data_IF_617055613073
#
_entry.id   IF_617055613073
#
_cell.length_a   1.000
_cell.length_b   1.000
_cell.length_c   1.000
_cell.angle_alpha   90.00
_cell.angle_beta   90.00
_cell.angle_gamma   90.00
#
_symmetry.space_group_name_H-M   'P 1'
#
loop_
_entity.id
_entity.type
_entity.pdbx_description
1 polymer ?
#
# COMPACT_ATOMS: atom_id res chain seq x y z
N UNK A 1 -18.24 37.90 26.62
CA UNK A 1 -17.79 36.57 27.12
C UNK A 1 -17.81 36.50 28.78
N UNK A 2 -17.56 35.26 28.87
CA UNK A 2 -17.34 35.31 30.45
C UNK A 2 -16.33 35.43 30.67
N UNK A 3 -14.98 35.25 31.78
CA UNK A 3 -13.63 34.88 32.04
C UNK A 3 -13.45 33.65 31.53
N UNK A 4 -14.25 32.87 32.10
CA UNK A 4 -14.06 31.40 31.26
C UNK A 4 -13.86 30.97 29.81
N UNK A 5 -15.02 32.13 28.89
CA UNK A 5 -15.35 32.31 27.37
C UNK A 5 -13.77 32.59 26.56
N UNK A 6 -13.20 33.50 27.67
CA UNK A 6 -12.03 34.31 26.86
C UNK A 6 -11.07 33.01 27.25
N UNK A 7 -10.83 32.17 28.59
CA UNK A 7 -9.80 31.31 29.01
C UNK A 7 -9.39 30.14 27.65
N UNK A 8 -10.71 29.88 27.51
CA UNK A 8 -11.31 28.76 26.05
C UNK A 8 -10.57 29.72 25.51
N UNK A 9 -11.06 30.74 24.42
CA UNK A 9 -10.85 31.46 22.98
C UNK A 9 -8.88 31.27 23.04
N UNK A 10 -8.35 31.87 24.57
CA UNK A 10 -7.14 31.50 24.52
C UNK A 10 -6.09 30.67 24.32
N UNK A 11 -6.79 29.74 24.99
CA UNK A 11 -6.25 28.15 25.06
C UNK A 11 -6.08 27.39 23.67
N UNK A 12 -7.19 27.69 22.83
CA UNK A 12 -7.66 27.60 21.74
C UNK A 12 -6.73 27.93 20.42
N UNK A 13 -6.60 30.02 20.54
CA UNK A 13 -5.61 30.32 19.70
C UNK A 13 -4.28 30.06 20.15
N UNK A 14 -3.78 29.85 21.35
CA UNK A 14 -2.20 29.43 21.65
C UNK A 14 -1.76 27.78 21.37
N UNK A 15 -2.61 26.95 21.35
CA UNK A 15 -2.51 25.36 21.07
C UNK A 15 -3.18 24.76 19.82
N UNK A 16 -2.45 23.95 20.21
CA UNK A 16 -3.01 22.49 18.78
C UNK A 16 -4.08 22.03 18.89
N UNK A 17 -5.45 22.39 18.89
CA UNK A 17 -6.45 21.66 19.38
C UNK A 17 -6.84 20.20 19.26
N UNK A 18 -6.03 19.53 18.26
CA UNK A 18 -5.93 18.24 18.71
C UNK A 18 -5.67 17.86 20.33
N UNK A 19 -4.51 18.43 20.85
CA UNK A 19 -3.97 18.16 22.13
C UNK A 19 -4.97 18.77 23.16
N UNK A 20 -5.83 19.54 22.70
CA UNK A 20 -6.98 20.66 23.98
C UNK A 20 -7.66 19.18 23.68
N UNK A 21 -8.45 18.85 22.86
CA UNK A 21 -9.33 17.95 22.62
C UNK A 21 -9.00 16.29 23.11
N UNK A 22 -7.96 16.10 23.59
CA UNK A 22 -7.65 14.99 24.28
C UNK A 22 -8.22 15.19 25.80
N UNK A 23 -9.06 14.04 26.05
CA UNK A 23 -9.22 13.89 27.60
C UNK A 23 -8.87 13.28 28.63
N UNK A 24 -7.53 13.64 29.15
CA UNK A 24 -6.65 13.28 29.92
C UNK A 24 -7.20 12.25 31.17
N UNK A 25 -8.43 12.21 31.33
CA UNK A 25 -8.96 11.85 32.57
C UNK A 25 -9.31 10.34 32.05
N UNK A 26 -9.68 9.87 30.79
CA UNK A 26 -10.39 8.94 29.83
C UNK A 26 -8.84 7.87 29.38
N UNK A 27 -7.77 8.51 29.83
CA UNK A 27 -6.56 7.95 28.97
C UNK A 27 -6.12 6.78 30.31
N UNK A 28 -6.35 7.46 31.43
CA UNK A 28 -5.92 5.82 32.82
C UNK A 28 -6.95 5.07 32.84
N UNK A 29 -8.32 4.93 31.74
CA UNK A 29 -9.85 4.60 32.64
C UNK A 29 -9.72 3.00 31.23
N UNK A 30 -8.73 2.84 30.60
CA UNK A 30 -8.36 1.78 29.67
C UNK A 30 -8.47 0.65 30.55
N UNK A 31 -9.11 -0.36 30.11
CA UNK A 31 -8.87 -1.96 30.73
C UNK A 31 -8.26 -2.29 29.62
N UNK A 32 -7.34 -2.88 30.42
CA UNK A 32 -5.59 -3.18 29.81
C UNK A 32 -6.00 -5.21 29.73
N UNK A 33 -7.29 -6.07 30.72
CA UNK A 33 -7.49 -7.13 30.65
C UNK A 33 -8.43 -7.95 28.62
N UNK A 34 -7.54 -9.00 28.68
CA UNK A 34 -7.84 -9.31 27.18
C UNK A 34 -7.86 -11.03 27.82
N UNK A 35 -9.25 -11.32 27.74
CA UNK A 35 -9.61 -13.08 28.02
C UNK A 35 -8.49 -13.93 27.28
N UNK A 36 -8.32 -13.55 25.61
CA UNK A 36 -7.07 -14.55 24.86
C UNK A 36 -5.68 -13.31 24.37
N UNK A 37 -4.93 -13.55 24.73
CA UNK A 37 -3.78 -13.22 24.54
C UNK A 37 -2.75 -13.47 23.43
N UNK A 38 -2.87 -12.98 22.19
CA UNK A 38 -1.24 -13.61 21.07
C UNK A 38 -0.42 -13.66 21.78
N UNK A 39 1.23 -14.16 21.79
CA UNK A 39 2.55 -13.57 22.19
C UNK A 39 3.00 -13.69 20.69
N UNK A 40 3.29 -12.62 20.62
CA UNK A 40 3.68 -12.19 19.28
C UNK A 40 5.20 -11.57 19.32
N UNK A 41 5.86 -11.87 20.68
CA UNK A 41 7.95 -11.45 20.89
C UNK A 41 7.71 -10.89 19.89
N UNK A 42 7.92 -8.97 20.27
CA UNK A 42 8.37 -8.25 19.55
C UNK A 42 7.44 -7.23 18.90
N UNK A 43 7.57 -6.06 18.40
CA UNK A 43 6.41 -5.16 17.60
C UNK A 43 7.81 -4.57 16.40
N UNK A 44 6.86 -5.25 15.30
CA UNK A 44 7.43 -4.51 14.10
C UNK A 44 6.94 -3.16 13.48
N UNK A 45 7.51 -2.79 12.87
CA UNK A 45 7.47 -0.98 12.34
C UNK A 45 7.49 -0.72 10.56
N UNK A 46 6.57 -0.64 10.25
CA UNK A 46 6.41 0.00 8.85
C UNK A 46 6.73 1.05 8.32
N UNK A 47 7.68 2.22 9.43
CA UNK A 47 8.10 3.18 9.33
C UNK A 47 7.01 4.26 8.30
N UNK A 48 7.48 4.71 7.57
CA UNK A 48 6.86 6.22 6.68
C UNK A 48 6.68 5.32 5.17
N UNK A 49 5.79 4.28 5.30
CA UNK A 49 4.82 3.35 4.35
C UNK A 49 3.66 3.33 4.30
N UNK A 50 2.93 2.63 3.60
CA UNK A 50 1.63 2.48 2.99
C UNK A 50 1.22 1.04 3.55
N UNK A 51 2.09 0.37 4.11
CA UNK A 51 2.44 -1.48 4.31
C UNK A 51 1.84 -2.10 5.37
N UNK A 52 0.66 -1.17 6.32
CA UNK A 52 0.08 -1.48 7.29
C UNK A 52 -0.68 -3.13 7.69
N UNK A 53 -1.26 -2.69 6.22
CA UNK A 53 -1.85 -4.64 5.92
C UNK A 53 -1.35 -5.70 5.73
N UNK A 54 0.32 -5.48 4.76
CA UNK A 54 1.26 -6.23 5.11
C UNK A 54 2.19 -6.51 6.37
N UNK A 55 2.07 -5.61 7.23
CA UNK A 55 2.63 -5.62 8.66
C UNK A 55 1.92 -6.55 9.48
N UNK A 56 0.35 -6.16 9.56
CA UNK A 56 -0.45 -6.90 9.83
C UNK A 56 -0.33 -8.19 9.80
N UNK A 57 -0.83 -8.55 8.29
CA UNK A 57 -0.72 -10.01 8.13
C UNK A 57 0.35 -10.86 8.57
N UNK A 58 1.48 -10.76 8.05
CA UNK A 58 2.57 -10.98 8.24
C UNK A 58 2.70 -11.45 9.82
N UNK A 59 2.93 -10.23 11.11
CA UNK A 59 2.50 -10.69 12.32
C UNK A 59 1.83 -11.64 12.69
N UNK A 60 0.48 -12.41 12.51
CA UNK A 60 -0.41 -12.75 12.52
C UNK A 60 0.29 -14.08 12.20
N UNK A 61 1.00 -14.43 11.14
CA UNK A 61 1.33 -15.94 10.70
C UNK A 61 2.87 -15.77 10.96
N UNK A 62 3.77 -14.56 11.43
CA UNK A 62 4.73 -14.91 12.45
C UNK A 62 4.61 -15.38 14.02
N UNK A 63 3.64 -15.10 14.74
CA UNK A 63 2.94 -15.55 15.64
C UNK A 63 2.80 -17.20 16.07
N UNK A 64 2.04 -17.20 14.97
CA UNK A 64 2.24 -18.58 15.12
C UNK A 64 3.21 -19.54 14.50
N UNK A 65 4.48 -19.01 13.62
CA UNK A 65 5.38 -19.80 13.59
C UNK A 65 6.25 -20.02 14.82
N UNK A 66 6.39 -18.57 15.55
CA UNK A 66 6.86 -18.57 16.73
C UNK A 66 6.27 -19.21 18.01
N UNK A 67 5.04 -19.89 17.91
CA UNK A 67 4.52 -20.40 18.64
C UNK A 67 4.64 -21.77 18.21
N UNK A 68 4.63 -22.43 17.03
CA UNK A 68 4.38 -23.94 16.13
C UNK A 68 6.21 -24.19 16.25
N UNK A 69 7.08 -23.59 16.66
CA UNK A 69 8.57 -23.91 16.37
C UNK A 69 9.38 -23.06 17.53
N UNK A 70 8.62 -22.86 18.63
CA UNK A 70 9.42 -22.66 20.04
C UNK A 70 10.30 -21.42 19.62
N UNK A 71 10.21 -20.98 19.03
CA UNK A 71 11.38 -19.42 18.51
C UNK A 71 11.31 -18.48 19.43
N UNK A 72 12.68 -18.17 20.07
CA UNK A 72 12.73 -16.52 20.44
C UNK A 72 12.66 -15.54 20.04
N UNK A 73 12.89 -15.35 18.74
CA UNK A 73 12.47 -14.16 17.86
C UNK A 73 12.39 -14.84 16.60
N UNK A 74 11.35 -14.30 15.68
CA UNK A 74 11.61 -14.39 13.93
C UNK A 74 11.27 -13.58 13.55
N UNK A 75 11.34 -13.28 12.57
CA UNK A 75 10.58 -12.43 11.32
C UNK A 75 10.90 -12.45 10.20
N UNK A 76 9.09 -11.82 9.25
CA UNK A 76 8.96 -12.47 8.06
C UNK A 76 9.73 -11.26 7.12
N UNK A 77 9.84 -11.63 6.23
CA UNK A 77 10.09 -10.13 4.99
C UNK A 77 9.19 -9.80 4.26
N UNK A 78 8.70 -8.45 5.35
CA UNK A 78 7.80 -7.44 4.37
C UNK A 78 8.25 -6.98 3.16
N UNK A 79 9.72 -6.47 3.06
CA UNK A 79 10.17 -6.35 1.91
C UNK A 79 9.79 -7.57 0.14
N UNK A 80 10.13 -8.93 0.80
CA UNK A 80 10.03 -9.98 -0.34
C UNK A 80 8.39 -9.86 -0.77
N UNK A 81 7.64 -9.91 0.45
CA UNK A 81 6.03 -9.52 -0.55
C UNK A 81 5.57 -8.13 -0.64
N UNK A 82 6.52 -6.78 -0.10
CA UNK A 82 6.15 -5.77 -0.81
C UNK A 82 6.44 -5.81 -2.15
N UNK A 83 7.59 -6.43 -2.66
CA UNK A 83 8.15 -6.36 -3.99
C UNK A 83 7.48 -7.19 -5.06
N UNK A 84 6.59 -8.30 -4.27
CA UNK A 84 5.86 -8.80 -4.93
C UNK A 84 3.97 -8.48 -5.30
N UNK A 85 3.49 -7.34 -4.52
CA UNK A 85 2.47 -6.55 -4.43
C UNK A 85 2.68 -5.79 -5.76
N UNK A 86 3.98 -4.84 -5.34
CA UNK A 86 4.03 -3.82 -6.28
C UNK A 86 4.52 -4.75 -8.01
N UNK A 87 4.89 -5.44 -8.00
CA UNK A 87 4.67 -6.11 -9.60
C UNK A 87 3.42 -6.24 -10.12
N UNK A 88 2.48 -7.36 -9.59
CA UNK A 88 1.24 -7.32 -9.38
C UNK A 88 0.37 -6.15 -9.51
N UNK A 89 0.17 -5.14 -8.91
CA UNK A 89 -0.05 -3.91 -9.03
C UNK A 89 0.31 -3.08 -10.45
N UNK A 90 1.51 -3.46 -10.77
CA UNK A 90 2.21 -2.78 -11.73
C UNK A 90 1.40 -4.04 -13.24
N UNK A 91 1.52 -4.91 -13.03
CA UNK A 91 0.78 -5.71 -14.04
C UNK A 91 -0.68 -5.80 -14.18
N UNK A 92 -1.45 -5.41 -13.23
CA UNK A 92 -3.00 -4.82 -13.13
C UNK A 92 -3.05 -3.40 -13.99
N UNK A 93 -2.03 -2.66 -13.79
CA UNK A 93 -2.28 -1.48 -14.71
C UNK A 93 -2.00 -1.41 -15.83
N UNK A 94 -0.88 -1.88 -16.41
CA UNK A 94 -0.48 -2.39 -17.68
C UNK A 94 -1.38 -3.14 -18.71
N UNK A 95 -2.49 -3.56 -17.62
CA UNK A 95 -3.36 -4.95 -18.44
C UNK A 95 -5.04 -4.24 -18.13
N UNK A 96 -5.11 -3.32 -17.36
CA UNK A 96 -5.89 -2.00 -17.77
C UNK A 96 -5.39 -1.56 -18.91
N UNK A 97 -4.71 -0.91 -18.87
CA UNK A 97 -4.37 -0.42 -20.51
C UNK A 97 -4.28 -0.51 -21.50
N UNK A 98 -4.31 -2.14 -21.98
CA UNK A 98 -4.51 -3.00 -22.99
C UNK A 98 -5.89 -2.99 -23.38
N UNK A 99 -6.73 -3.26 -21.96
CA UNK A 99 -7.91 -3.21 -21.54
C UNK A 99 -9.38 -2.10 -22.51
N UNK A 100 -8.25 -1.07 -22.06
CA UNK A 100 -9.24 0.15 -22.04
C UNK A 100 -8.78 0.95 -23.65
N UNK A 101 -7.58 0.23 -24.56
CA UNK A 101 -6.97 0.34 -25.28
C UNK A 101 -7.63 1.20 -26.95
N UNK A 102 -8.88 0.97 -26.99
CA UNK A 102 -10.00 1.54 -27.86
C UNK A 102 -10.72 2.60 -27.02
N UNK A 103 -10.78 2.90 -25.87
CA UNK A 103 -11.03 4.46 -25.01
C UNK A 103 -10.41 5.26 -25.55
N UNK A 104 -10.90 6.65 -25.62
CA UNK A 104 -10.41 7.72 -25.67
C UNK A 104 -9.19 8.25 -24.64
N UNK A 105 -8.36 8.78 -24.60
CA UNK A 105 -7.66 9.04 -23.67
C UNK A 105 -8.56 9.78 -21.96
N UNK A 106 -9.57 10.73 -22.45
CA UNK A 106 -10.11 11.10 -21.83
C UNK A 106 -11.51 10.47 -21.35
N UNK A 107 -11.77 8.98 -21.46
CA UNK A 107 -12.32 8.55 -20.85
C UNK A 107 -11.73 8.17 -19.21
N UNK A 108 -12.97 8.10 -18.56
CA UNK A 108 -12.93 8.21 -17.07
C UNK A 108 -12.09 7.28 -16.79
N UNK A 109 -12.02 5.72 -17.15
CA UNK A 109 -11.32 4.69 -16.67
C UNK A 109 -9.93 4.96 -16.93
N UNK A 110 -9.71 5.27 -18.30
CA UNK A 110 -8.13 5.30 -19.00
C UNK A 110 -7.51 6.62 -18.02
N UNK A 111 -8.45 7.68 -17.16
CA UNK A 111 -7.74 8.62 -16.53
C UNK A 111 -7.82 8.48 -15.41
N UNK A 112 -8.45 7.29 -14.77
CA UNK A 112 -8.42 6.89 -13.43
C UNK A 112 -6.87 5.95 -12.90
N UNK A 113 -6.78 5.44 -14.31
CA UNK A 113 -5.72 4.48 -14.23
C UNK A 113 -4.24 5.03 -14.29
N UNK A 114 -4.26 6.17 -15.39
CA UNK A 114 -3.12 6.95 -15.22
C UNK A 114 -2.71 7.66 -14.04
N UNK A 115 -3.83 8.44 -13.25
CA UNK A 115 -3.95 9.04 -12.04
C UNK A 115 -3.48 8.15 -10.95
N UNK A 116 -3.83 6.46 -10.86
CA UNK A 116 -3.18 5.85 -9.57
C UNK A 116 -2.87 4.46 -10.70
N UNK A 117 -1.78 4.80 -10.69
CA UNK A 117 -0.91 3.61 -11.39
C UNK A 117 -0.45 2.84 -10.68
N UNK A 118 0.09 3.11 -9.61
CA UNK A 118 0.37 1.92 -8.12
C UNK A 118 0.07 3.00 -7.32
N UNK A 119 0.29 2.48 -5.72
CA UNK A 119 0.18 2.23 -4.71
C UNK A 119 1.20 0.93 -3.68
N UNK A 120 1.12 1.74 -2.43
CA UNK A 120 1.45 0.89 -1.52
C UNK A 120 0.36 0.80 -0.28
N UNK A 121 -0.70 0.71 -0.42
CA UNK A 121 -1.53 0.32 0.01
C UNK A 121 -2.19 -0.70 -0.22
N UNK A 122 -3.33 -1.54 0.75
CA UNK A 122 -4.03 -2.95 0.02
C UNK A 122 -4.71 -3.17 1.91
N UNK A 123 -5.11 -4.85 1.34
CA UNK A 123 -6.96 -5.24 2.18
C UNK A 123 -5.66 -6.62 2.22
N UNK A 124 -6.80 -7.16 3.26
CA UNK A 124 -6.31 -8.46 3.48
C UNK A 124 -6.79 -9.39 2.51
N UNK A 125 -7.71 -9.71 1.37
CA UNK A 125 -7.37 -10.57 0.26
C UNK A 125 -5.88 -10.15 -0.44
N UNK A 126 -5.44 -8.97 -0.72
CA UNK A 126 -4.33 -8.96 -1.19
C UNK A 126 -3.44 -9.35 -0.72
N UNK A 127 -3.04 -9.74 0.85
CA UNK A 127 -1.87 -10.55 1.52
C UNK A 127 -2.36 -12.24 1.07
N UNK A 128 -3.57 -12.48 1.44
CA UNK A 128 -3.99 -13.92 1.15
C UNK A 128 -3.32 -14.22 -0.29
N UNK A 129 -3.79 -13.67 -1.01
CA UNK A 129 -3.76 -13.77 -2.45
C UNK A 129 -1.74 -14.23 -2.75
N UNK A 130 -1.73 -12.82 -2.25
CA UNK A 130 0.53 -13.04 -2.37
C UNK A 130 0.95 -13.80 -1.76
N UNK A 131 0.91 -14.19 -0.66
CA UNK A 131 1.37 -15.67 0.18
C UNK A 131 0.87 -16.74 -0.38
N UNK A 132 -0.27 -17.02 -0.90
CA UNK A 132 -0.70 -18.24 -1.76
C UNK A 132 0.19 -18.71 -3.37
N UNK A 133 0.46 -17.42 -3.76
CA UNK A 133 1.36 -17.20 -5.06
C UNK A 133 3.09 -17.24 -4.60
N UNK A 134 3.34 -16.55 -3.74
CA UNK A 134 4.91 -16.21 -3.79
C UNK A 134 5.62 -17.13 -2.59
N UNK A 135 4.10 -17.29 -1.67
CA UNK A 135 4.94 -17.32 -0.01
C UNK A 135 5.38 -16.86 0.61
N UNK A 136 6.35 -16.97 1.60
CA UNK A 136 7.00 -16.13 2.61
C UNK A 136 8.51 -16.50 2.95
N UNK A 137 9.12 -15.64 3.04
CA UNK A 137 10.60 -15.87 3.33
C UNK A 137 11.13 -15.18 5.17
N UNK A 138 11.87 -15.79 6.02
CA UNK A 138 12.55 -15.27 6.15
C UNK A 138 13.06 -13.41 5.98
N UNK A 139 13.45 -12.96 7.12
CA UNK A 139 13.65 -11.84 7.29
C UNK A 139 15.13 -11.69 6.48
N UNK A 140 16.10 -12.30 6.84
CA UNK A 140 17.07 -11.72 6.06
C UNK A 140 17.30 -12.29 4.74
N UNK A 141 16.64 -13.38 4.40
CA UNK A 141 16.38 -13.23 2.96
C UNK A 141 16.20 -12.25 1.79
N UNK A 142 15.56 -10.85 2.33
CA UNK A 142 15.84 -9.74 1.91
C UNK A 142 14.81 -8.94 2.81
N UNK A 143 16.20 -7.85 3.10
CA UNK A 143 16.16 -6.98 3.89
C UNK A 143 15.17 -5.88 4.24
N UNK A 144 15.00 -5.28 4.84
CA UNK A 144 14.56 -3.71 4.50
C UNK A 144 15.80 -2.69 3.97
N UNK A 145 14.89 -1.82 3.31
CA UNK A 145 15.54 -0.77 3.06
C UNK A 145 15.56 0.49 2.97
N UNK A 146 16.15 1.57 2.33
CA UNK A 146 15.90 3.29 2.92
C UNK A 146 14.27 3.55 2.09
N UNK A 147 14.23 2.99 1.34
CA UNK A 147 13.39 2.91 -0.21
C UNK A 147 12.12 2.33 0.36
N UNK A 148 12.29 0.67 0.58
CA UNK A 148 11.31 0.27 1.48
C UNK A 148 10.67 0.42 2.79
N UNK A 149 11.40 1.23 3.47
CA UNK A 149 10.97 1.77 4.53
C UNK A 149 9.93 3.52 4.66
N UNK A 150 10.91 4.24 3.40
CA UNK A 150 10.12 5.67 2.79
C UNK A 150 9.83 5.36 1.43
N UNK A 151 8.63 4.67 1.19
CA UNK A 151 7.86 4.51 0.06
C UNK A 151 7.61 5.33 -0.84
N UNK A 152 7.23 6.55 -0.86
CA UNK A 152 6.65 7.70 -1.10
C UNK A 152 7.62 8.11 -2.71
N UNK A 153 8.41 8.06 -2.64
CA UNK A 153 9.35 8.10 -3.65
C UNK A 153 9.97 7.36 -4.34
N UNK A 154 9.73 6.05 -4.03
CA UNK A 154 9.82 4.96 -5.16
C UNK A 154 8.86 4.91 -5.78
N UNK A 155 7.53 4.55 -4.79
CA UNK A 155 6.18 4.55 -5.96
C UNK A 155 5.73 5.75 -6.86
N UNK A 156 6.45 7.04 -6.56
CA UNK A 156 6.34 8.04 -7.45
C UNK A 156 7.21 8.03 -8.99
N UNK A 157 8.06 7.72 -8.47
CA UNK A 157 9.46 6.97 -9.60
C UNK A 157 8.68 6.02 -10.59
N UNK A 158 8.10 4.90 -10.33
CA UNK A 158 7.37 3.61 -10.75
C UNK A 158 6.26 4.11 -10.90
N UNK A 159 5.54 5.04 -10.42
CA UNK A 159 3.92 5.60 -10.89
C UNK A 159 4.31 6.18 -12.54
N UNK A 160 5.80 7.29 -12.11
CA UNK A 160 6.18 7.98 -13.71
C UNK A 160 6.36 7.00 -14.81
N UNK A 161 6.98 6.04 -14.52
CA UNK A 161 7.60 4.83 -15.18
C UNK A 161 6.27 3.96 -15.87
N UNK A 162 5.48 3.51 -15.15
CA UNK A 162 4.46 3.30 -15.72
C UNK A 162 3.48 3.50 -16.29
N UNK A 163 3.04 5.36 -15.99
CA UNK A 163 2.38 6.09 -17.06
C UNK A 163 3.42 5.75 -18.13
N UNK A 164 4.56 6.03 -18.23
CA UNK A 164 5.08 6.17 -19.67
C UNK A 164 5.12 5.07 -20.47
N UNK A 165 4.81 3.58 -19.74
CA UNK A 165 4.90 2.35 -21.05
C UNK A 165 3.58 2.51 -21.09
N UNK A 166 2.79 3.05 -19.74
CA UNK A 166 1.44 2.94 -20.48
C UNK A 166 0.64 3.97 -21.84
N UNK A 167 1.90 4.91 -21.94
CA UNK A 167 1.32 5.74 -23.29
C UNK A 167 1.52 4.90 -24.30
N UNK A 168 3.45 4.24 -24.16
CA UNK A 168 3.89 3.33 -25.72
C UNK A 168 3.24 2.40 -25.60
N UNK A 169 2.36 1.46 -24.90
CA UNK A 169 1.52 0.33 -24.70
C UNK A 169 0.36 0.60 -26.11
N UNK A 170 -0.20 2.07 -25.34
CA UNK A 170 -1.18 2.47 -25.97
C UNK A 170 -1.14 2.92 -27.36
N UNK A 171 -0.11 3.62 -27.75
CA UNK A 171 0.49 3.44 -29.46
C UNK A 171 0.86 2.42 -29.96
N UNK A 172 1.38 1.81 -29.30
CA UNK A 172 1.96 0.46 -30.14
C UNK A 172 -0.03 -0.54 -30.30
N UNK A 173 -0.65 -0.78 -29.43
CA UNK A 173 -2.14 -1.27 -29.47
C UNK A 173 -2.50 -0.42 -30.45
N UNK A 174 -2.82 0.66 -30.42
CA UNK A 174 -3.25 1.56 -31.76
C UNK A 174 -2.91 0.84 -33.38
N UNK A 175 -1.44 1.22 -33.67
CA UNK A 175 -0.71 1.23 -34.81
C UNK A 175 -1.11 -0.66 -35.22
N UNK A 176 -1.02 -1.85 -34.38
CA UNK A 176 -1.96 -2.84 -34.69
C UNK A 176 -3.28 -3.08 -35.26
N UNK A 177 -4.02 -2.05 -34.88
CA UNK A 177 -5.64 -2.24 -35.07
C UNK A 177 -5.57 -1.16 -36.37
N UNK A 178 -4.77 -0.72 -36.69
CA UNK A 178 -4.79 0.81 -38.17
C UNK A 178 -4.49 -0.69 -39.11
N UNK A 179 -6.07 -0.51 -40.13
CA UNK A 179 -5.32 -1.51 -41.45
C UNK A 179 -4.27 -1.47 -41.94
N UNK A 180 -3.86 -2.24 -42.35
CA UNK A 180 -2.67 -2.17 -42.91
C UNK A 180 -3.09 -1.68 -44.62
N UNK A 181 -1.36 -0.69 -45.11
CA UNK A 181 -1.56 -0.25 -46.24
C UNK A 181 -2.14 -1.32 -47.73
N UNK A 182 -1.52 -2.39 -47.47
CA UNK A 182 -2.27 -4.04 -48.29
C UNK A 182 -3.69 -4.00 -48.26
N UNK A 183 -4.59 -3.81 -46.66
CA UNK A 183 -5.55 -4.17 -46.58
C UNK A 183 -6.80 -3.47 -47.09
N UNK A 184 -6.32 -1.79 -47.10
CA UNK A 184 -7.12 -0.66 -47.76
C UNK A 184 -6.93 -0.70 -49.72
N UNK A 185 -6.22 -1.60 -50.43
CA UNK A 185 -5.97 -1.74 -51.49
C UNK A 185 -6.94 -3.15 -51.98
N UNK A 186 -7.76 -3.53 -50.98
CA UNK A 186 -8.80 -4.75 -51.64
C UNK A 186 -10.33 -4.31 -51.46
N UNK A 187 -10.52 -3.20 -51.50
CA UNK A 187 -11.99 -2.84 -51.26
C UNK A 187 -12.24 -1.87 -52.33
#
# INVERSE_FOLDING_TARGET
GTPADKAIHNAIAGNDINKLAVNNDSKNNFDTYFSNKVNSKGITNQKSSGRCWLFTGLNVIRAQVIAKYNLPEFELSQNYNFFWDQLEKANLFLQGIIDTREKPINDKMVEWLFKNPIGDGGQFTGISDNLMKYGIVPSGVMVETYSSDNTSRMSNLIGLKLKEYGLELRDACLLYTSPSPRDMRRS
#
